data_IF_967765384100
#
_entry.id   IF_967765384100
#
_cell.length_a   1.000
_cell.length_b   1.000
_cell.length_c   1.000
_cell.angle_alpha   90.00
_cell.angle_beta   90.00
_cell.angle_gamma   90.00
#
_symmetry.space_group_name_H-M   'P 1'
#
loop_
_entity.id
_entity.type
_entity.pdbx_description
1 polymer ?
#
# COMPACT_ATOMS: atom_id res chain seq x y z
N UNK A 1 69.14 28.77 10.10
CA UNK A 1 68.87 27.18 10.84
C UNK A 1 69.13 26.00 9.78
N UNK A 2 70.39 25.82 9.26
CA UNK A 2 70.24 24.99 7.86
C UNK A 2 70.45 23.60 8.68
N UNK A 3 68.95 22.75 8.39
CA UNK A 3 69.05 21.36 8.64
C UNK A 3 70.28 20.37 7.67
N UNK A 4 70.81 19.26 8.10
CA UNK A 4 72.20 19.22 6.78
C UNK A 4 71.03 18.27 6.40
N UNK A 5 70.98 17.91 5.24
CA UNK A 5 70.51 17.46 3.59
C UNK A 5 70.90 15.63 4.42
N UNK A 6 71.61 15.41 4.91
CA UNK A 6 71.48 13.39 5.38
C UNK A 6 70.85 13.27 5.79
N UNK A 7 69.81 13.73 6.96
CA UNK A 7 68.89 13.27 7.53
C UNK A 7 67.48 12.90 6.83
N UNK A 8 66.83 13.60 5.60
CA UNK A 8 66.15 13.37 4.46
C UNK A 8 65.83 12.46 3.54
N UNK A 9 67.70 11.51 3.46
CA UNK A 9 67.86 10.39 2.94
C UNK A 9 67.76 9.52 3.52
N UNK A 10 67.63 9.50 4.50
CA UNK A 10 67.44 8.45 6.06
C UNK A 10 65.88 8.17 6.05
N UNK A 11 65.34 8.97 5.83
CA UNK A 11 63.73 8.92 6.03
C UNK A 11 63.40 8.37 4.96
N UNK A 12 63.81 8.72 4.03
CA UNK A 12 63.04 8.71 2.38
C UNK A 12 63.43 6.97 2.04
N UNK A 13 64.30 6.33 2.56
CA UNK A 13 64.90 4.81 2.22
C UNK A 13 64.01 4.22 3.45
N UNK A 14 63.37 4.24 4.84
CA UNK A 14 62.72 3.43 5.76
C UNK A 14 61.26 3.44 5.61
N UNK A 15 60.87 4.45 4.64
CA UNK A 15 59.55 3.94 4.10
C UNK A 15 59.26 3.60 2.80
N UNK A 16 60.62 3.81 2.11
CA UNK A 16 60.46 2.77 1.24
C UNK A 16 60.35 0.75 2.01
N UNK A 17 61.29 0.64 2.64
CA UNK A 17 61.08 -0.86 3.29
C UNK A 17 59.70 -0.90 3.65
N UNK A 18 59.24 -0.54 4.01
CA UNK A 18 57.60 -1.15 4.67
C UNK A 18 56.53 -1.07 3.72
N UNK A 19 56.95 -1.06 2.40
CA UNK A 19 55.69 -1.17 1.30
C UNK A 19 55.99 -2.76 0.82
N UNK A 20 56.69 -3.82 1.25
CA UNK A 20 56.63 -5.10 0.13
C UNK A 20 56.29 -6.25 1.53
N UNK A 21 55.57 -5.41 2.44
CA UNK A 21 55.10 -7.05 3.53
C UNK A 21 53.88 -7.26 3.39
N UNK A 22 52.71 -6.87 2.68
CA UNK A 22 51.55 -6.94 2.21
C UNK A 22 51.19 -7.26 1.06
N UNK A 23 51.94 -9.05 0.26
CA UNK A 23 50.86 -9.63 -0.55
C UNK A 23 49.63 -10.08 0.22
N UNK A 24 48.53 -9.86 -0.39
CA UNK A 24 46.95 -11.13 0.22
C UNK A 24 47.68 -12.03 -0.34
N UNK A 25 47.71 -13.25 0.18
CA UNK A 25 47.65 -14.95 0.07
C UNK A 25 46.65 -15.19 -1.01
N UNK A 26 46.66 -15.50 -2.09
CA UNK A 26 45.46 -15.67 -3.04
C UNK A 26 45.01 -17.19 -2.14
N UNK A 27 43.84 -17.45 -1.26
CA UNK A 27 43.48 -18.43 -0.92
C UNK A 27 42.61 -18.99 -2.12
N UNK A 28 43.01 -20.15 -2.36
CA UNK A 28 41.92 -20.67 -3.60
C UNK A 28 40.89 -21.22 -2.97
N UNK A 29 39.69 -20.58 -3.06
CA UNK A 29 38.46 -21.01 -2.61
C UNK A 29 38.05 -22.26 -3.08
N UNK A 30 37.93 -23.43 -2.24
CA UNK A 30 37.59 -24.57 -3.05
C UNK A 30 36.00 -24.77 -3.69
N UNK A 31 35.77 -24.98 -4.64
CA UNK A 31 34.39 -24.90 -5.13
C UNK A 31 33.58 -25.60 -4.37
N UNK A 32 32.44 -25.40 -3.91
CA UNK A 32 31.73 -26.21 -2.95
C UNK A 32 30.87 -27.11 -3.66
N UNK A 33 31.23 -28.97 -3.64
CA UNK A 33 31.11 -29.71 -4.17
C UNK A 33 29.59 -29.66 -3.92
N UNK A 34 28.28 -29.50 -5.13
CA UNK A 34 26.85 -29.56 -5.92
C UNK A 34 26.67 -30.89 -4.98
N UNK A 35 25.86 -30.62 -4.10
CA UNK A 35 25.04 -31.54 -3.23
C UNK A 35 23.77 -32.01 -4.04
N UNK A 36 24.15 -33.24 -4.43
CA UNK A 36 22.90 -33.88 -4.83
C UNK A 36 21.88 -33.70 -4.17
N UNK A 37 20.91 -33.29 -5.15
CA UNK A 37 19.04 -32.81 -4.70
C UNK A 37 18.41 -34.25 -4.10
N UNK A 38 17.94 -34.71 -3.17
CA UNK A 38 17.64 -35.76 -3.09
C UNK A 38 15.90 -36.06 -4.42
N UNK A 39 16.14 -36.86 -4.95
CA UNK A 39 14.98 -37.30 -5.84
C UNK A 39 13.54 -37.48 -5.05
N UNK A 40 12.74 -36.87 -5.51
CA UNK A 40 11.58 -36.59 -4.74
C UNK A 40 10.56 -37.66 -5.23
N UNK A 41 10.32 -38.90 -4.53
CA UNK A 41 9.55 -39.40 -4.39
C UNK A 41 8.19 -39.18 -4.89
N UNK A 42 7.32 -40.14 -5.83
CA UNK A 42 5.93 -39.35 -6.43
C UNK A 42 5.14 -39.96 -4.78
N UNK A 43 4.70 -38.87 -4.28
CA UNK A 43 3.66 -39.17 -2.78
C UNK A 43 2.19 -39.16 -4.08
N UNK A 44 1.97 -40.78 -2.88
CA UNK A 44 0.54 -41.19 -3.50
C UNK A 44 -0.30 -39.78 -3.50
N UNK A 45 -1.26 -39.83 -4.68
CA UNK A 45 -2.63 -39.06 -4.80
C UNK A 45 -3.29 -39.53 -4.09
N UNK A 46 -3.71 -38.83 -2.77
CA UNK A 46 -5.39 -39.47 -2.40
C UNK A 46 -6.40 -39.09 -2.76
N UNK A 47 -7.02 -40.85 -3.23
CA UNK A 47 -8.19 -40.21 -4.06
C UNK A 47 -9.48 -40.07 -2.92
N UNK A 48 -10.11 -39.38 -3.53
CA UNK A 48 -11.44 -38.29 -2.68
C UNK A 48 -12.74 -38.82 -3.09
N UNK A 49 -13.39 -39.81 -1.92
CA UNK A 49 -14.30 -40.40 -1.50
C UNK A 49 -15.32 -39.26 -1.67
N UNK A 50 -16.12 -39.16 -2.61
CA UNK A 50 -17.78 -38.23 -2.50
C UNK A 50 -18.10 -38.77 -1.24
N UNK A 51 -18.42 -37.21 -0.98
CA UNK A 51 -19.22 -36.99 0.54
C UNK A 51 -20.42 -36.82 0.19
N UNK A 52 -21.48 -37.20 0.83
CA UNK A 52 -22.77 -37.79 1.23
C UNK A 52 -23.56 -36.28 0.48
N UNK A 53 -24.66 -35.86 -0.22
CA UNK A 53 -25.80 -35.36 -0.80
C UNK A 53 -26.33 -34.34 0.63
N UNK A 54 -25.91 -33.27 0.60
CA UNK A 54 -27.04 -32.76 1.79
C UNK A 54 -28.03 -32.24 1.17
N UNK A 55 -28.99 -32.68 1.68
CA UNK A 55 -30.64 -32.66 1.63
C UNK A 55 -30.88 -31.15 1.96
N UNK A 56 -31.43 -30.37 0.82
CA UNK A 56 -31.80 -28.80 1.35
C UNK A 56 -33.32 -28.61 2.65
N UNK A 57 -32.97 -28.35 3.60
CA UNK A 57 -33.46 -27.88 4.87
C UNK A 57 -33.99 -26.58 4.66
N UNK A 58 -35.75 -26.77 4.84
CA UNK A 58 -36.33 -25.15 4.94
C UNK A 58 -36.10 -24.03 5.13
N UNK A 59 -35.89 -23.06 4.00
CA UNK A 59 -35.59 -21.41 4.31
C UNK A 59 -36.59 -21.44 5.35
N UNK A 60 -35.72 -20.13 6.47
CA UNK A 60 -37.39 -19.37 7.56
C UNK A 60 -37.39 -18.21 6.48
N UNK A 61 -38.83 -17.73 6.52
CA UNK A 61 -39.74 -16.74 6.55
C UNK A 61 -39.22 -16.17 7.46
N UNK A 62 -38.56 -14.57 6.20
CA UNK A 62 -38.85 -13.19 7.09
C UNK A 62 -39.43 -13.08 7.65
N UNK A 63 -39.77 -12.44 9.37
CA UNK A 63 -40.51 -11.29 9.56
C UNK A 63 -40.11 -10.29 9.69
N UNK A 64 -41.21 -9.50 9.17
CA UNK A 64 -41.02 -8.48 9.29
C UNK A 64 -40.99 -7.73 10.11
N UNK A 65 -40.12 -6.56 10.72
CA UNK A 65 -39.96 -6.04 12.35
C UNK A 65 -38.98 -4.14 12.16
N UNK A 66 -40.01 -3.34 12.39
CA UNK A 66 -39.37 -2.40 13.03
C UNK A 66 -39.20 -1.03 11.89
N UNK A 67 -40.56 -0.41 11.94
CA UNK A 67 -40.84 1.40 11.32
C UNK A 67 -39.56 1.96 12.41
N UNK A 68 -38.78 2.60 11.61
CA UNK A 68 -37.86 4.10 11.91
C UNK A 68 -38.62 4.91 11.93
N UNK A 69 -38.49 5.04 13.36
CA UNK A 69 -39.11 6.84 13.35
C UNK A 69 -38.17 7.95 12.85
N UNK A 70 -37.90 8.82 12.48
CA UNK A 70 -36.63 10.01 11.81
C UNK A 70 -37.36 11.36 12.41
N UNK A 71 -36.69 12.06 12.90
CA UNK A 71 -36.98 13.50 13.74
C UNK A 71 -36.20 13.66 12.54
N UNK A 72 -36.71 15.20 12.02
CA UNK A 72 -35.96 16.08 10.88
C UNK A 72 -34.67 17.02 11.57
N UNK A 73 -33.56 16.47 10.96
CA UNK A 73 -32.49 17.79 10.79
C UNK A 73 -32.05 18.75 9.68
N UNK A 74 -32.21 20.02 10.47
CA UNK A 74 -31.80 20.59 9.10
C UNK A 74 -30.96 20.91 8.69
N UNK A 75 -30.21 20.15 8.12
CA UNK A 75 -28.75 20.88 7.35
C UNK A 75 -28.97 20.23 5.62
N UNK A 76 -28.79 20.97 4.86
CA UNK A 76 -28.73 19.83 3.73
C UNK A 76 -27.19 19.78 3.24
N UNK A 77 -27.34 18.32 3.50
CA UNK A 77 -26.27 17.63 2.75
C UNK A 77 -27.15 16.85 1.45
N UNK A 78 -25.70 16.97 0.75
CA UNK A 78 -26.06 16.69 -0.66
C UNK A 78 -25.74 14.84 -0.67
N UNK A 79 -27.23 14.53 -0.45
CA UNK A 79 -27.16 13.00 -0.14
C UNK A 79 -27.23 11.97 -2.11
N UNK A 80 -26.28 11.36 -2.58
CA UNK A 80 -26.64 10.63 -3.43
C UNK A 80 -27.61 9.72 -3.28
N UNK A 81 -28.77 9.82 -3.94
CA UNK A 81 -29.57 9.09 -4.55
C UNK A 81 -29.87 7.65 -4.57
N UNK A 82 -29.72 6.48 -4.22
CA UNK A 82 -29.47 5.36 -4.25
C UNK A 82 -30.89 5.19 -5.62
N UNK A 83 -30.29 4.50 -6.45
CA UNK A 83 -31.24 4.40 -7.51
C UNK A 83 -32.08 2.73 -6.75
N UNK A 84 -32.91 2.89 -6.71
CA UNK A 84 -33.48 1.29 -6.56
C UNK A 84 -34.24 0.91 -7.93
N UNK A 85 -32.96 -0.88 -8.14
CA UNK A 85 -33.86 -1.09 -9.59
C UNK A 85 -34.82 -1.91 -9.05
N UNK A 86 -35.94 -1.82 -9.58
CA UNK A 86 -37.28 -2.46 -9.21
C UNK A 86 -36.78 -3.84 -10.23
N UNK A 87 -36.73 -5.30 -10.05
CA UNK A 87 -36.64 -6.35 -10.70
C UNK A 87 -37.96 -7.08 -10.70
N UNK A 88 -38.64 -6.98 -11.84
CA UNK A 88 -39.64 -7.28 -12.37
C UNK A 88 -39.51 -8.90 -12.08
N UNK A 89 -40.33 -9.19 -10.25
CA UNK A 89 -40.87 -10.70 -10.09
C UNK A 89 -41.92 -11.28 -10.76
N UNK A 90 -42.09 -12.05 -11.58
CA UNK A 90 -43.12 -12.64 -12.42
C UNK A 90 -43.74 -13.78 -11.50
N UNK A 91 -44.64 -13.81 -11.24
CA UNK A 91 -45.68 -14.48 -10.19
C UNK A 91 -46.24 -15.19 -11.25
N UNK A 92 -46.08 -16.12 -11.47
CA UNK A 92 -47.23 -17.30 -12.27
C UNK A 92 -48.24 -18.12 -11.71
N UNK A 93 -49.24 -17.14 -11.38
CA UNK A 93 -50.54 -17.87 -10.98
C UNK A 93 -51.50 -18.89 -11.94
N UNK A 94 -51.35 -20.37 -11.56
CA UNK A 94 -51.72 -21.27 -12.34
C UNK A 94 -53.26 -21.05 -11.46
N UNK A 95 -54.38 -20.70 -11.95
CA UNK A 95 -55.60 -20.89 -11.93
C UNK A 95 -56.28 -21.20 -12.69
N UNK A 96 -56.85 -23.23 -12.51
CA UNK A 96 -57.47 -24.25 -12.60
C UNK A 96 -58.75 -23.57 -12.72
N UNK A 97 -59.49 -23.57 -13.59
CA UNK A 97 -60.85 -23.32 -13.53
C UNK A 97 -61.47 -24.22 -14.21
N UNK A 98 -61.82 -25.15 -13.82
CA UNK A 98 -63.10 -26.37 -14.85
C UNK A 98 -64.35 -26.17 -14.86
N UNK A 99 -64.51 -25.26 -16.22
CA UNK A 99 -66.34 -25.36 -15.78
C UNK A 99 -66.71 -26.40 -17.51
N UNK A 100 -67.42 -27.41 -17.08
CA UNK A 100 -67.55 -28.00 -18.43
C UNK A 100 -69.21 -27.16 -18.92
N UNK A 101 -69.52 -27.06 -19.80
CA UNK A 101 -70.80 -26.18 -20.00
C UNK A 101 -70.30 -26.82 -21.85
N UNK A 102 -71.46 -27.38 -22.20
CA UNK A 102 -71.29 -27.77 -23.15
C UNK A 102 -72.07 -26.79 -24.35
N UNK A 103 -71.94 -25.59 -25.12
CA UNK A 103 -72.60 -25.01 -26.15
C UNK A 103 -72.09 -25.18 -27.70
N UNK A 104 -72.93 -25.39 -28.31
CA UNK A 104 -72.74 -25.84 -29.43
C UNK A 104 -72.75 -24.33 -30.61
N UNK A 105 -72.20 -23.49 -30.60
CA UNK A 105 -72.34 -22.38 -31.68
C UNK A 105 -71.46 -22.77 -32.63
N UNK A 106 -71.59 -22.57 -33.94
CA UNK A 106 -70.81 -22.56 -35.34
C UNK A 106 -70.15 -20.98 -35.18
N UNK A 107 -69.68 -20.41 -34.41
CA UNK A 107 -69.46 -18.76 -34.88
C UNK A 107 -68.09 -18.64 -35.40
N UNK A 108 -67.44 -17.97 -36.11
CA UNK A 108 -65.87 -18.22 -36.99
C UNK A 108 -65.32 -17.40 -36.17
N UNK A 109 -64.76 -17.83 -35.62
CA UNK A 109 -63.07 -17.70 -34.51
C UNK A 109 -62.76 -16.18 -35.39
N UNK A 110 -62.48 -15.02 -34.54
CA UNK A 110 -61.74 -13.65 -34.85
C UNK A 110 -60.53 -14.42 -34.93
N UNK A 111 -59.66 -13.63 -36.23
CA UNK A 111 -58.42 -13.89 -36.48
C UNK A 111 -57.34 -13.68 -35.07
N UNK A 112 -57.08 -15.04 -34.68
CA UNK A 112 -55.85 -15.17 -33.82
C UNK A 112 -54.97 -13.83 -33.86
N UNK A 113 -54.78 -12.83 -32.69
CA UNK A 113 -53.47 -12.07 -33.11
C UNK A 113 -52.30 -12.61 -32.69
N UNK A 114 -51.64 -13.42 -33.27
CA UNK A 114 -50.37 -13.96 -33.44
C UNK A 114 -49.31 -12.09 -32.86
N UNK A 115 -49.46 -12.28 -31.59
CA UNK A 115 -47.81 -11.41 -30.91
C UNK A 115 -46.47 -12.00 -31.77
N UNK A 116 -46.20 -11.45 -32.58
CA UNK A 116 -44.77 -12.08 -33.25
C UNK A 116 -44.30 -11.44 -32.40
N UNK A 117 -43.49 -12.20 -32.20
CA UNK A 117 -41.58 -11.84 -31.32
C UNK A 117 -41.58 -10.64 -31.96
N UNK A 118 -41.32 -9.44 -30.79
CA UNK A 118 -40.41 -7.87 -31.60
C UNK A 118 -39.04 -9.15 -30.87
N UNK A 119 -38.02 -9.02 -31.91
CA UNK A 119 -36.73 -9.29 -31.98
C UNK A 119 -36.23 -7.88 -31.11
N UNK A 120 -35.94 -8.05 -29.63
CA UNK A 120 -35.20 -6.99 -29.31
C UNK A 120 -33.64 -6.93 -29.94
N UNK A 121 -33.31 -6.51 -30.39
CA UNK A 121 -31.83 -6.44 -30.75
C UNK A 121 -31.33 -5.82 -29.40
N UNK A 122 -30.09 -6.92 -28.92
CA UNK A 122 -29.59 -7.38 -27.67
C UNK A 122 -28.11 -6.44 -28.10
N UNK A 123 -27.88 -5.00 -27.53
CA UNK A 123 -26.74 -4.39 -27.99
C UNK A 123 -25.87 -5.16 -27.86
N UNK A 124 -24.67 -4.95 -29.22
CA UNK A 124 -23.94 -6.18 -29.24
C UNK A 124 -23.10 -5.18 -28.28
N UNK A 125 -22.04 -5.95 -26.97
CA UNK A 125 -21.25 -5.30 -26.25
C UNK A 125 -19.68 -4.70 -27.16
N UNK A 126 -19.48 -3.78 -26.35
CA UNK A 126 -18.71 -3.10 -27.41
C UNK A 126 -17.26 -3.91 -26.69
N UNK A 127 -16.00 -3.74 -27.45
CA UNK A 127 -14.69 -4.98 -27.23
C UNK A 127 -13.65 -3.84 -27.62
N UNK A 128 -12.63 -4.13 -27.15
CA UNK A 128 -11.31 -3.72 -26.60
C UNK A 128 -10.64 -4.49 -27.69
N UNK A 129 -10.02 -4.43 -29.01
CA UNK A 129 -9.37 -4.95 -29.49
C UNK A 129 -8.00 -4.91 -29.03
N UNK A 130 -7.55 -3.57 -28.89
CA UNK A 130 -5.86 -3.43 -28.16
C UNK A 130 -6.26 -2.62 -27.31
N UNK A 131 -5.22 -2.48 -26.49
CA UNK A 131 -4.56 -1.61 -25.46
C UNK A 131 -3.38 -1.93 -24.40
N UNK A 132 -2.77 -0.87 -24.92
CA UNK A 132 -0.91 -0.89 -24.27
C UNK A 132 -0.40 -0.05 -24.23
N UNK A 133 0.86 0.16 -23.66
CA UNK A 133 1.68 1.38 -23.39
C UNK A 133 2.97 1.12 -24.04
N UNK A 134 3.46 2.06 -24.44
CA UNK A 134 5.15 2.20 -25.62
C UNK A 134 6.18 1.52 -24.50
N UNK A 135 6.20 1.66 -23.31
CA UNK A 135 6.80 0.90 -22.03
C UNK A 135 5.88 0.77 -21.12
N UNK A 136 6.49 -0.84 -20.33
CA UNK A 136 5.78 -0.77 -19.30
C UNK A 136 6.69 -0.85 -18.01
N UNK A 137 7.96 0.06 -17.86
CA UNK A 137 9.13 -0.41 -17.12
C UNK A 137 9.80 0.85 -17.36
N UNK A 138 9.55 2.14 -16.26
CA UNK A 138 9.71 3.08 -16.61
C UNK A 138 10.54 4.06 -15.71
N UNK A 139 11.54 4.86 -15.55
CA UNK A 139 11.22 6.09 -14.38
C UNK A 139 10.23 6.69 -14.27
N UNK A 140 10.39 7.31 -12.51
CA UNK A 140 9.07 7.91 -12.39
C UNK A 140 9.58 9.35 -12.79
N UNK A 141 8.40 10.03 -13.39
CA UNK A 141 7.99 11.21 -13.97
C UNK A 141 8.65 11.00 -15.33
N UNK A 142 8.80 9.41 -16.07
CA UNK A 142 8.67 9.93 -17.34
C UNK A 142 7.44 9.50 -18.28
N UNK A 143 7.38 9.88 -19.47
CA UNK A 143 6.44 9.83 -20.23
C UNK A 143 6.12 8.50 -21.33
N UNK A 144 5.14 7.88 -20.89
CA UNK A 144 4.75 6.93 -21.89
C UNK A 144 3.48 7.02 -22.59
N UNK A 145 3.11 6.35 -23.88
CA UNK A 145 2.21 6.67 -24.93
C UNK A 145 1.56 5.24 -24.89
N UNK A 146 0.13 5.84 -24.03
CA UNK A 146 -0.86 4.31 -24.34
C UNK A 146 -1.65 4.77 -26.04
N UNK A 147 -1.33 3.44 -26.52
CA UNK A 147 -2.22 3.62 -27.45
C UNK A 147 -3.39 2.08 -27.27
N UNK A 148 -4.81 2.24 -28.08
CA UNK A 148 -5.79 1.39 -28.21
C UNK A 148 -6.42 1.50 -29.28
N UNK A 149 -7.33 0.52 -29.59
CA UNK A 149 -8.57 0.64 -30.60
C UNK A 149 -9.38 -0.56 -30.17
N UNK A 150 -11.14 0.05 -29.95
CA UNK A 150 -11.48 -0.27 -30.01
C UNK A 150 -12.65 -0.31 -31.07
N UNK A 151 -14.43 -1.10 -31.01
CA UNK A 151 -15.50 -0.96 -31.98
C UNK A 151 -16.52 0.07 -31.09
N UNK A 152 -15.68 -0.01 -30.16
CA UNK A 152 -17.16 1.19 -29.18
C UNK A 152 -17.81 2.53 -29.37
N UNK A 153 -18.06 3.26 -28.77
CA UNK A 153 -19.28 4.91 -29.50
C UNK A 153 -18.74 5.57 -28.18
N UNK A 154 -17.84 5.33 -27.13
CA UNK A 154 -16.78 6.26 -26.37
C UNK A 154 -15.75 5.59 -25.52
N UNK A 155 -15.02 6.34 -25.11
CA UNK A 155 -13.74 5.44 -24.23
C UNK A 155 -13.46 6.42 -22.92
N UNK A 156 -12.71 5.92 -22.10
CA UNK A 156 -12.14 6.45 -20.69
C UNK A 156 -10.87 5.92 -20.65
N UNK A 157 -9.70 6.59 -20.18
CA UNK A 157 -8.92 5.56 -19.37
C UNK A 157 -8.57 6.57 -17.74
N UNK A 158 -8.94 5.63 -16.58
CA UNK A 158 -8.09 6.19 -15.75
C UNK A 158 -7.10 5.29 -15.31
N UNK A 159 -6.45 6.79 -14.71
CA UNK A 159 -4.67 6.27 -13.74
C UNK A 159 -5.12 6.38 -13.22
N UNK A 160 -4.94 4.78 -12.09
CA UNK A 160 -4.83 4.18 -10.58
C UNK A 160 -3.32 4.10 -10.07
N UNK A 161 -3.74 4.01 -8.50
CA UNK A 161 -2.49 3.28 -7.78
C UNK A 161 -2.67 1.86 -7.75
N UNK A 162 -2.26 1.28 -7.28
CA UNK A 162 -1.95 -0.53 -7.13
C UNK A 162 -2.94 -0.83 -6.59
N UNK A 163 -3.65 -0.03 -5.58
CA UNK A 163 -4.92 -0.36 -4.79
C UNK A 163 -6.40 0.46 -6.00
N UNK A 164 -6.39 0.31 -7.01
CA UNK A 164 -7.20 0.71 -7.80
C UNK A 164 -7.82 2.06 -7.40
N UNK A 165 -7.06 2.69 -6.66
CA UNK A 165 -7.71 4.16 -6.39
C UNK A 165 -7.62 5.08 -7.88
N UNK A 166 -8.45 5.84 -8.04
CA UNK A 166 -8.32 6.81 -9.10
C UNK A 166 -7.43 7.64 -8.94
N UNK A 167 -6.40 8.31 -9.47
CA UNK A 167 -6.15 9.42 -9.14
C UNK A 167 -6.79 10.39 -10.57
N UNK A 168 -6.40 10.04 -11.65
CA UNK A 168 -6.99 10.97 -12.80
C UNK A 168 -7.91 10.11 -14.06
N UNK A 169 -8.68 10.76 -14.22
CA UNK A 169 -9.67 10.58 -15.72
C UNK A 169 -9.14 11.45 -16.94
N UNK A 170 -9.31 10.48 -18.13
CA UNK A 170 -8.84 11.14 -19.50
C UNK A 170 -10.15 10.65 -19.91
N UNK A 171 -11.00 11.55 -20.86
CA UNK A 171 -12.08 11.18 -21.76
C UNK A 171 -11.51 11.07 -23.49
N UNK A 172 -11.74 9.95 -23.66
CA UNK A 172 -11.16 9.82 -24.99
C UNK A 172 -11.80 9.44 -26.05
N UNK A 173 -10.92 9.35 -27.53
CA UNK A 173 -11.90 8.88 -28.80
C UNK A 173 -12.20 7.21 -28.41
N UNK A 174 -12.69 6.59 -29.10
CA UNK A 174 -12.92 5.04 -28.79
C UNK A 174 -11.43 4.54 -29.97
N UNK A 175 -10.94 5.34 -30.71
CA UNK A 175 -9.40 4.54 -31.13
C UNK A 175 -8.55 5.65 -31.37
N UNK A 176 -7.48 5.65 -30.87
CA UNK A 176 -6.42 6.70 -30.30
C UNK A 176 -4.92 6.48 -29.86
N UNK A 177 -4.31 7.23 -29.65
CA UNK A 177 -3.03 7.82 -28.45
C UNK A 177 -3.31 8.57 -27.48
N UNK A 178 -2.60 8.47 -26.61
CA UNK A 178 -2.68 9.48 -25.19
C UNK A 178 -1.32 9.17 -24.87
N UNK A 179 -0.47 10.37 -25.00
CA UNK A 179 1.11 10.72 -23.78
C UNK A 179 0.40 10.87 -22.79
N UNK A 180 0.89 10.05 -21.70
CA UNK A 180 0.85 10.55 -20.18
C UNK A 180 2.08 10.48 -19.20
N UNK A 181 2.11 11.25 -18.42
CA UNK A 181 3.01 11.22 -17.79
C UNK A 181 2.76 10.45 -16.49
N UNK A 182 3.65 8.93 -16.60
CA UNK A 182 3.74 8.42 -15.44
C UNK A 182 4.64 9.10 -13.63
N UNK A 183 3.29 9.24 -12.98
CA UNK A 183 3.55 9.80 -11.68
C UNK A 183 4.43 8.79 -10.83
N UNK A 184 5.63 9.36 -9.80
CA UNK A 184 6.01 8.44 -9.01
C UNK A 184 5.61 8.22 -7.50
N UNK A 185 4.79 9.13 -7.65
CA UNK A 185 3.68 9.46 -5.98
C UNK A 185 2.45 8.29 -5.94
N UNK A 186 1.99 7.41 -7.28
CA UNK A 186 0.72 6.54 -7.07
C UNK A 186 1.69 5.17 -6.74
N UNK A 187 2.73 5.37 -6.27
CA UNK A 187 3.84 4.22 -6.02
C UNK A 187 4.59 3.31 -7.02
N UNK A 188 5.23 2.46 -6.49
CA UNK A 188 6.03 1.56 -7.71
C UNK A 188 5.06 0.79 -8.75
N UNK A 189 4.00 1.23 -8.85
CA UNK A 189 3.03 0.24 -9.45
C UNK A 189 1.73 1.70 -10.06
N UNK A 190 1.52 1.57 -11.57
CA UNK A 190 0.72 2.35 -11.60
C UNK A 190 -0.13 1.77 -12.95
N UNK A 191 -1.26 2.01 -12.66
CA UNK A 191 -2.18 1.20 -13.55
C UNK A 191 -3.16 1.84 -14.46
N UNK A 192 -3.48 2.08 -16.35
CA UNK A 192 -4.66 2.60 -16.94
C UNK A 192 -5.56 1.62 -16.76
N UNK A 193 -6.74 1.84 -16.25
CA UNK A 193 -7.87 0.91 -17.17
C UNK A 193 -8.54 1.86 -18.38
N UNK A 194 -8.45 1.05 -18.93
CA UNK A 194 -9.20 1.92 -20.81
C UNK A 194 -10.98 1.12 -20.28
N UNK A 195 -12.31 2.01 -20.20
CA UNK A 195 -13.05 1.50 -20.19
C UNK A 195 -13.91 2.50 -21.21
N UNK A 196 -14.63 0.94 -22.54
CA UNK A 196 -15.11 1.25 -23.31
C UNK A 196 -16.66 1.18 -23.27
N UNK A 197 -17.78 2.04 -24.19
CA UNK A 197 -18.97 2.11 -23.98
C UNK A 197 -20.04 2.07 -24.98
N UNK A 198 -21.11 1.12 -25.37
CA UNK A 198 -21.99 1.38 -26.65
C UNK A 198 -23.14 1.22 -25.87
N UNK A 199 -23.80 2.53 -25.83
CA UNK A 199 -25.24 2.79 -24.69
C UNK A 199 -24.86 2.35 -23.54
N UNK A 200 -25.54 0.97 -22.62
CA UNK A 200 -26.11 0.60 -21.39
C UNK A 200 -24.63 -0.22 -21.32
N UNK A 201 -23.75 -0.80 -22.56
CA UNK A 201 -23.31 -1.56 -21.90
C UNK A 201 -21.52 -1.48 -22.38
N UNK A 202 -20.82 -2.02 -21.28
CA UNK A 202 -19.41 -1.61 -21.65
C UNK A 202 -18.25 -2.67 -21.50
N UNK A 203 -17.08 -2.84 -21.65
CA UNK A 203 -16.11 -3.07 -21.29
C UNK A 203 -15.01 -2.53 -21.23
N UNK A 204 -13.82 -3.52 -20.30
CA UNK A 204 -12.58 -3.50 -19.41
C UNK A 204 -11.18 -3.45 -20.06
N UNK A 205 -9.93 -3.01 -19.97
CA UNK A 205 -8.93 -3.73 -20.00
C UNK A 205 -7.77 -2.60 -19.39
N UNK A 206 -7.06 -3.46 -19.08
CA UNK A 206 -5.69 -2.62 -17.72
C UNK A 206 -4.30 -2.93 -18.70
N UNK A 207 -3.75 -1.96 -18.48
CA UNK A 207 -2.22 -2.08 -18.56
C UNK A 207 -1.32 -1.45 -17.14
N UNK A 208 -0.60 -2.23 -16.94
CA UNK A 208 0.47 -1.97 -15.61
C UNK A 208 1.84 -1.40 -16.12
N UNK A 209 1.89 -0.65 -15.55
CA UNK A 209 3.49 0.52 -15.95
C UNK A 209 4.06 0.42 -14.14
N UNK A 210 5.22 -0.53 -14.39
CA UNK A 210 5.86 -0.51 -13.08
C UNK A 210 7.32 1.05 -13.60
N UNK A 211 7.14 1.53 -12.22
CA UNK A 211 7.39 2.80 -12.31
C UNK A 211 9.30 2.30 -11.02
N UNK A 212 10.16 2.87 -11.52
CA UNK A 212 11.52 2.62 -11.16
C UNK A 212 11.79 3.97 -10.70
N UNK A 213 12.27 3.90 -9.51
CA UNK A 213 12.63 4.73 -8.71
C UNK A 213 14.07 5.52 -9.03
N UNK A 214 14.23 6.99 -9.18
CA UNK A 214 15.76 7.84 -10.00
C UNK A 214 16.79 7.26 -8.32
N UNK A 215 16.03 7.07 -7.43
CA UNK A 215 16.97 6.84 -6.26
C UNK A 215 16.67 5.48 -5.52
N UNK A 216 17.65 5.15 -4.64
CA UNK A 216 17.63 3.90 -4.59
C UNK A 216 16.88 4.35 -2.84
N UNK A 217 16.02 3.35 -2.63
CA UNK A 217 16.08 3.32 -0.85
C UNK A 217 17.09 2.78 0.15
N UNK A 218 17.88 3.62 1.18
CA UNK A 218 18.83 3.47 1.93
C UNK A 218 18.64 1.68 2.58
N UNK A 219 17.64 1.35 2.76
CA UNK A 219 17.28 0.06 3.33
C UNK A 219 16.68 -1.16 1.67
N UNK A 220 17.31 -0.80 1.24
CA UNK A 220 17.06 -1.61 0.06
C UNK A 220 15.43 -2.02 -0.88
N UNK A 221 15.41 -1.66 -2.19
CA UNK A 221 14.35 -1.51 -2.82
C UNK A 221 13.33 -2.18 -2.96
N UNK A 222 14.21 -3.53 -2.65
CA UNK A 222 13.21 -4.72 -1.99
C UNK A 222 11.92 -4.61 -1.33
N UNK A 223 12.96 -4.24 0.06
CA UNK A 223 11.60 -3.81 1.03
C UNK A 223 10.77 -2.65 1.14
N UNK A 224 10.77 -2.27 0.30
CA UNK A 224 9.76 -1.18 0.01
C UNK A 224 8.49 -1.55 -0.11
N UNK A 225 7.46 -0.74 0.53
CA UNK A 225 6.38 -1.58 0.44
C UNK A 225 5.33 -1.30 -1.22
N UNK A 226 5.00 -2.19 -1.43
CA UNK A 226 4.10 -2.11 -2.44
C UNK A 226 3.65 -0.66 -3.07
N UNK A 227 3.68 -0.40 -2.04
CA UNK A 227 2.11 1.32 -2.78
C UNK A 227 3.09 2.38 -1.93
N UNK A 228 4.22 2.19 -1.73
CA UNK A 228 5.20 3.19 -1.46
C UNK A 228 5.16 4.20 -2.92
N UNK A 229 5.63 5.64 -2.47
CA UNK A 229 6.24 6.10 -3.87
C UNK A 229 7.68 6.25 -3.80
N UNK A 230 8.22 7.03 -4.42
CA UNK A 230 9.94 6.83 -4.76
C UNK A 230 10.24 7.89 -3.81
N UNK A 231 11.73 7.34 -3.32
CA UNK A 231 12.44 8.23 -2.66
C UNK A 231 12.73 9.78 -3.10
N UNK A 232 12.68 10.92 -2.38
CA UNK A 232 12.62 12.16 -3.09
C UNK A 232 14.28 12.77 -3.56
N UNK A 233 15.09 12.02 -2.75
CA UNK A 233 16.72 12.12 -2.65
C UNK A 233 16.93 11.30 -1.81
N UNK A 234 18.56 11.17 -1.93
CA UNK A 234 19.36 10.60 -1.09
C UNK A 234 19.22 10.64 -0.03
N UNK A 235 19.38 9.53 0.74
CA UNK A 235 19.57 9.34 2.44
C UNK A 235 20.67 10.47 3.13
N UNK A 236 20.12 11.15 4.14
CA UNK A 236 20.75 11.91 5.49
C UNK A 236 21.13 10.87 6.24
N UNK A 237 22.30 11.48 7.44
CA UNK A 237 22.62 10.62 8.59
C UNK A 237 22.64 11.76 8.91
N UNK A 238 22.16 11.43 10.82
CA UNK A 238 22.62 12.56 11.79
C UNK A 238 23.02 12.21 13.03
N UNK A 239 23.37 12.85 14.22
CA UNK A 239 22.92 12.61 15.47
C UNK A 239 21.77 11.88 15.74
N UNK A 240 21.68 10.66 16.26
CA UNK A 240 20.62 10.25 16.76
C UNK A 240 20.49 9.13 18.16
N UNK A 241 19.38 8.74 18.45
CA UNK A 241 19.26 8.37 19.53
C UNK A 241 18.22 7.03 19.48
N UNK A 242 17.62 5.88 19.94
CA UNK A 242 16.59 5.15 19.82
C UNK A 242 16.68 4.85 21.65
N UNK A 243 15.04 4.50 22.18
CA UNK A 243 14.94 4.49 23.01
C UNK A 243 13.79 2.78 22.76
N UNK A 244 13.53 1.91 23.16
CA UNK A 244 12.18 1.13 23.23
C UNK A 244 11.76 1.27 24.74
N UNK A 245 10.14 1.17 24.59
CA UNK A 245 8.91 1.22 25.29
C UNK A 245 8.30 -0.12 25.54
N UNK A 246 7.74 -0.27 26.62
CA UNK A 246 6.84 -1.25 26.96
C UNK A 246 5.67 -1.63 25.34
N UNK A 247 4.94 -0.53 25.78
CA UNK A 247 4.10 -0.14 24.27
C UNK A 247 4.68 0.79 23.49
N UNK A 248 5.78 0.75 22.54
CA UNK A 248 6.40 2.00 22.05
C UNK A 248 7.72 2.11 22.19
N UNK A 249 8.09 3.02 20.85
CA UNK A 249 9.92 3.53 20.89
C UNK A 249 9.63 4.99 20.68
N UNK A 250 10.68 5.55 20.75
CA UNK A 250 11.07 7.07 20.37
C UNK A 250 12.38 6.89 19.63
N UNK A 251 12.43 7.50 18.54
CA UNK A 251 13.87 7.82 17.89
C UNK A 251 13.92 9.39 17.59
N UNK A 252 15.21 9.54 17.99
CA UNK A 252 16.04 10.76 17.91
C UNK A 252 16.77 11.05 16.54
N UNK A 253 16.68 12.04 15.86
CA UNK A 253 17.70 12.46 14.61
C UNK A 253 17.88 14.15 15.19
N UNK A 254 19.12 14.49 14.58
CA UNK A 254 19.38 15.33 14.20
C UNK A 254 20.20 15.70 12.94
N UNK A 255 20.28 16.19 11.92
CA UNK A 255 20.58 16.70 11.00
C UNK A 255 20.90 18.08 10.68
N UNK A 256 21.36 18.52 9.32
CA UNK A 256 21.54 20.00 9.09
C UNK A 256 20.01 20.10 8.92
N UNK A 257 19.01 19.85 8.88
CA UNK A 257 17.71 20.46 8.76
C UNK A 257 16.56 19.84 9.94
N UNK A 258 17.28 18.72 10.62
CA UNK A 258 16.00 18.78 11.56
C UNK A 258 16.83 18.45 13.24
N UNK A 259 16.03 18.34 13.80
CA UNK A 259 15.71 18.53 15.66
C UNK A 259 14.50 17.59 15.68
N UNK A 260 14.21 16.67 15.46
CA UNK A 260 13.04 15.77 15.77
C UNK A 260 13.72 14.66 16.47
N UNK A 261 12.03 14.34 17.27
CA UNK A 261 11.52 13.14 18.24
C UNK A 261 10.64 12.84 17.62
N UNK A 262 10.56 11.43 16.74
CA UNK A 262 9.46 10.64 16.61
C UNK A 262 9.10 9.41 17.57
N UNK A 263 7.94 9.79 18.22
CA UNK A 263 7.57 9.02 19.50
C UNK A 263 6.05 8.33 19.11
N UNK A 264 6.24 6.90 19.03
CA UNK A 264 5.56 5.79 18.48
C UNK A 264 4.74 4.79 19.61
N UNK A 265 3.69 4.75 19.50
CA UNK A 265 2.99 3.52 20.34
C UNK A 265 2.70 2.10 19.49
N UNK A 266 2.54 1.30 20.41
CA UNK A 266 1.52 0.20 19.76
C UNK A 266 0.57 0.00 19.29
N UNK A 267 -0.40 0.55 20.07
CA UNK A 267 -1.46 0.76 20.02
C UNK A 267 -2.02 1.17 18.72
N UNK A 268 -2.55 0.97 18.29
CA UNK A 268 -2.86 1.71 16.50
C UNK A 268 -1.99 1.80 15.85
N UNK A 269 -0.72 1.75 15.89
CA UNK A 269 0.57 1.97 14.85
C UNK A 269 0.75 3.03 14.75
N UNK A 270 0.35 4.33 16.28
CA UNK A 270 0.41 5.52 15.88
C UNK A 270 1.51 6.45 16.34
N UNK A 271 2.15 7.41 15.78
CA UNK A 271 3.47 8.16 16.38
C UNK A 271 2.98 9.35 16.25
N UNK A 272 3.58 10.32 16.95
CA UNK A 272 3.70 11.91 16.48
C UNK A 272 5.53 12.53 16.72
N UNK A 273 5.26 13.60 16.11
CA UNK A 273 6.55 14.17 16.04
C UNK A 273 6.39 15.16 16.65
N UNK A 274 8.06 15.42 17.40
CA UNK A 274 8.45 17.42 18.14
C UNK A 274 9.74 17.50 18.14
N UNK A 275 9.84 18.94 17.98
CA UNK A 275 11.06 19.42 18.68
C UNK A 275 11.59 19.20 18.92
N UNK A 276 12.89 18.75 19.43
CA UNK A 276 14.07 18.57 20.52
C UNK A 276 13.76 19.84 21.20
N UNK A 277 13.19 19.88 22.49
CA UNK A 277 13.02 21.02 23.28
C UNK A 277 14.28 20.36 24.34
N UNK A 278 14.98 19.53 24.45
CA UNK A 278 15.82 19.13 25.72
C UNK A 278 17.51 19.98 25.54
N UNK A 279 17.68 20.81 26.48
CA UNK A 279 18.92 22.10 26.73
C UNK A 279 19.79 21.05 26.46
N UNK A 280 20.29 19.22 26.42
CA UNK A 280 21.96 18.57 26.71
C UNK A 280 21.79 18.15 28.45
N UNK A 281 21.34 19.01 28.95
CA UNK A 281 21.37 18.81 31.01
C UNK A 281 20.30 18.66 31.79
N UNK A 282 19.33 19.01 31.62
CA UNK A 282 18.11 18.65 32.35
C UNK A 282 17.77 17.50 32.37
N UNK A 283 17.49 17.69 33.83
CA UNK A 283 16.63 15.84 33.97
C UNK A 283 15.38 15.93 34.20
N UNK A 284 14.77 14.88 34.06
CA UNK A 284 13.24 14.97 34.43
C UNK A 284 12.93 13.35 35.12
N UNK A 285 11.55 14.00 36.10
CA UNK A 285 11.01 13.06 36.72
C UNK A 285 10.05 12.91 36.80
N UNK A 286 9.11 13.33 35.86
CA UNK A 286 7.75 13.26 35.60
C UNK A 286 6.95 11.70 35.85
N UNK A 287 7.82 10.63 35.59
CA UNK A 287 7.50 9.31 35.67
C UNK A 287 8.05 8.81 37.32
N UNK A 288 6.78 7.96 37.68
CA UNK A 288 7.38 6.97 38.73
C UNK A 288 8.26 6.04 38.82
N UNK A 289 8.77 5.66 39.96
CA UNK A 289 10.05 4.63 39.89
C UNK A 289 9.64 3.44 38.98
N UNK A 290 10.54 2.85 38.16
CA UNK A 290 10.75 1.90 37.27
C UNK A 290 10.73 0.83 38.13
N UNK A 291 10.05 -0.43 37.55
CA UNK A 291 9.73 -1.82 38.44
C UNK A 291 10.49 -2.78 37.65
N UNK A 292 10.62 -4.00 38.02
CA UNK A 292 10.99 -5.32 36.85
C UNK A 292 11.93 -4.99 36.16
N UNK A 293 13.16 -4.54 36.39
CA UNK A 293 13.90 -4.61 34.86
C UNK A 293 13.90 -3.19 34.41
N UNK A 294 12.46 -2.69 34.13
CA UNK A 294 12.48 -1.23 33.50
C UNK A 294 13.15 -0.33 33.84
N UNK A 295 13.54 0.62 32.89
CA UNK A 295 14.42 1.92 32.78
C UNK A 295 13.41 3.12 32.88
N UNK A 296 13.69 3.90 33.35
CA UNK A 296 13.35 5.81 33.00
C UNK A 296 13.33 5.93 32.07
N UNK A 297 12.81 6.75 30.86
CA UNK A 297 13.05 7.55 30.09
C UNK A 297 14.15 8.23 30.14
N UNK A 298 15.17 8.87 29.43
CA UNK A 298 16.38 9.25 29.07
C UNK A 298 16.35 10.24 28.52
N UNK A 299 17.36 11.37 28.90
CA UNK A 299 17.70 12.94 28.37
C UNK A 299 16.38 13.25 27.38
N UNK A 300 16.59 13.93 26.02
CA UNK A 300 15.45 14.27 24.85
C UNK A 300 14.11 13.12 25.31
N UNK A 301 14.30 12.17 25.42
CA UNK A 301 13.32 11.32 25.56
C UNK A 301 12.75 11.48 26.79
N UNK A 302 13.24 11.62 27.95
CA UNK A 302 12.95 12.35 29.05
C UNK A 302 11.48 13.47 29.05
N UNK A 303 12.49 14.83 28.30
CA UNK A 303 11.63 15.50 28.43
C UNK A 303 10.54 15.36 27.53
N UNK A 304 10.69 14.54 26.03
CA UNK A 304 9.41 14.40 25.12
C UNK A 304 8.18 13.95 26.34
N UNK A 305 8.28 13.14 27.34
CA UNK A 305 7.80 12.26 28.09
C UNK A 305 7.05 12.82 28.81
N UNK A 306 7.83 13.83 29.58
CA UNK A 306 7.27 14.87 30.51
C UNK A 306 6.35 16.01 29.83
N UNK A 307 6.66 16.89 28.83
CA UNK A 307 6.84 17.54 28.57
C UNK A 307 5.98 18.23 27.26
N UNK A 308 5.50 16.88 26.95
CA UNK A 308 4.71 16.64 25.32
C UNK A 308 3.27 15.81 25.70
N UNK A 309 2.39 15.87 24.76
CA UNK A 309 1.38 15.24 24.82
C UNK A 309 1.64 14.09 23.95
N UNK A 310 1.17 12.40 24.70
CA UNK A 310 1.73 11.04 23.78
C UNK A 310 0.17 11.44 23.08
N UNK A 311 -0.16 10.82 21.75
CA UNK A 311 -1.15 10.36 20.54
C UNK A 311 -2.77 9.98 21.37
N UNK A 312 -2.34 9.27 22.43
CA UNK A 312 -3.60 8.74 23.18
C UNK A 312 -2.51 9.15 24.80
N UNK A 313 -3.70 9.48 25.28
CA UNK A 313 -3.79 9.91 27.04
C UNK A 313 -2.31 9.63 27.67
N UNK A 314 -1.35 10.55 27.12
CA UNK A 314 -0.37 10.79 27.93
C UNK A 314 0.45 9.44 27.77
N UNK A 315 2.28 9.73 27.69
CA UNK A 315 3.23 8.96 27.27
C UNK A 315 3.12 7.65 28.52
N UNK A 316 3.25 7.89 29.35
CA UNK A 316 3.01 6.97 30.79
C UNK A 316 1.70 5.97 30.27
N UNK A 317 0.97 6.46 30.12
CA UNK A 317 -0.02 5.72 29.41
C UNK A 317 -0.35 5.13 28.37
N UNK A 318 0.32 5.41 27.09
CA UNK A 318 0.75 4.67 25.74
C UNK A 318 1.46 4.10 25.87
N UNK A 319 2.92 4.33 25.99
CA UNK A 319 4.42 4.01 25.93
C UNK A 319 4.74 3.04 27.34
N UNK A 320 4.49 3.34 28.67
CA UNK A 320 5.11 3.05 29.57
C UNK A 320 6.51 3.21 29.94
N UNK A 321 7.01 2.49 30.81
CA UNK A 321 8.81 2.68 30.72
C UNK A 321 9.19 2.15 29.90
N UNK A 322 10.75 2.62 30.06
CA UNK A 322 11.51 1.90 28.50
C UNK A 322 12.40 0.65 29.32
N UNK A 323 12.38 -0.34 28.00
CA UNK A 323 12.71 -1.62 28.10
C UNK A 323 14.57 -1.56 27.94
N UNK A 324 14.86 -0.29 27.42
CA UNK A 324 16.02 -0.60 26.74
C UNK A 324 17.15 1.38 27.53
N UNK A 325 18.21 0.38 27.60
CA UNK A 325 18.94 1.94 28.06
C UNK A 325 18.76 2.83 26.09
N UNK A 326 19.32 4.02 26.10
CA UNK A 326 19.45 4.86 25.46
C UNK A 326 20.32 4.60 24.48
N UNK A 327 20.13 4.14 23.24
CA UNK A 327 21.16 4.05 21.96
C UNK A 327 21.36 5.08 21.26
N UNK A 328 22.60 6.00 21.34
CA UNK A 328 23.16 7.03 21.11
C UNK A 328 23.92 6.87 19.37
N UNK A 329 23.63 6.21 18.54
CA UNK A 329 24.03 5.99 17.31
C UNK A 329 23.19 6.59 16.38
N UNK A 330 24.58 7.03 15.12
CA UNK A 330 23.61 8.07 13.88
C UNK A 330 22.72 7.15 13.02
N UNK A 331 21.47 8.04 12.84
CA UNK A 331 20.42 7.61 12.30
C UNK A 331 20.54 7.79 10.72
N UNK A 332 19.87 6.87 9.93
CA UNK A 332 19.72 7.53 8.59
C UNK A 332 18.33 7.57 8.65
N UNK A 333 17.97 8.71 7.58
CA UNK A 333 16.58 8.92 7.22
C UNK A 333 16.52 9.32 5.77
N UNK A 334 15.44 8.89 5.06
CA UNK A 334 14.90 9.02 3.72
C UNK A 334 13.43 9.87 3.74
N UNK A 335 13.49 10.04 2.93
CA UNK A 335 11.86 10.85 2.74
C UNK A 335 11.22 9.85 1.37
N UNK A 336 9.48 9.73 1.23
CA UNK A 336 9.13 9.22 0.42
C UNK A 336 8.05 10.72 -0.48
N UNK A 337 8.40 10.44 -1.46
CA UNK A 337 6.93 11.18 -2.35
C UNK A 337 5.68 11.60 -2.15
N UNK A 338 5.45 10.77 -1.45
CA UNK A 338 4.17 10.54 -0.95
C UNK A 338 4.00 11.42 0.46
N UNK A 339 5.02 12.22 0.97
CA UNK A 339 5.39 12.32 2.53
C UNK A 339 5.31 11.51 3.65
N UNK A 340 5.96 10.58 3.09
CA UNK A 340 6.15 9.67 4.42
C UNK A 340 7.64 9.50 4.82
N UNK A 341 8.01 8.93 5.32
CA UNK A 341 9.64 8.83 6.17
C UNK A 341 9.93 7.54 7.07
N UNK A 342 11.05 7.24 6.14
CA UNK A 342 12.00 6.10 6.98
C UNK A 342 13.06 6.71 7.76
N UNK A 343 12.97 5.88 8.82
CA UNK A 343 14.30 5.68 9.66
C UNK A 343 14.77 5.11 10.04
N UNK A 344 15.82 4.46 10.47
CA UNK A 344 16.64 3.32 10.88
C UNK A 344 16.91 3.18 12.51
N UNK A 345 17.05 2.24 13.01
CA UNK A 345 16.52 2.03 14.61
C UNK A 345 17.90 0.62 14.76
N UNK A 346 17.96 0.43 15.78
CA UNK A 346 18.10 -0.76 16.30
C UNK A 346 17.85 -2.20 16.23
N UNK A 347 15.98 -1.89 15.93
CA UNK A 347 15.27 -2.62 15.65
C UNK A 347 14.81 -3.05 14.31
N UNK A 348 15.34 -2.17 13.10
CA UNK A 348 15.10 -2.44 11.75
C UNK A 348 14.99 -0.71 11.19
N UNK A 349 14.56 -0.84 10.18
CA UNK A 349 13.55 0.57 9.42
C UNK A 349 12.56 0.80 9.95
N UNK A 350 11.74 1.65 10.27
CA UNK A 350 10.63 2.07 10.56
C UNK A 350 10.17 3.30 9.40
N UNK A 351 8.92 3.15 8.81
CA UNK A 351 8.39 4.53 8.15
C UNK A 351 6.93 4.70 9.05
N UNK A 352 7.07 6.09 8.65
CA UNK A 352 6.54 6.71 9.57
C UNK A 352 5.25 7.07 7.76
N UNK A 353 4.23 7.23 8.32
CA UNK A 353 3.16 8.10 7.08
C UNK A 353 2.61 9.32 8.25
N UNK A 354 2.78 10.11 7.65
CA UNK A 354 2.33 11.34 8.01
C UNK A 354 0.81 11.84 7.56
N UNK A 355 0.35 11.08 6.52
CA UNK A 355 -1.10 11.28 6.29
C UNK A 355 -1.91 10.68 6.99
N UNK A 356 -1.44 9.62 7.86
CA UNK A 356 -2.34 8.44 8.10
C UNK A 356 -1.91 8.75 9.90
N UNK A 357 -1.22 9.76 9.75
CA UNK A 357 -0.54 9.28 11.63
C UNK A 357 0.14 7.92 11.96
N UNK A 358 0.27 7.21 11.35
CA UNK A 358 0.50 5.70 11.71
C UNK A 358 1.88 5.55 11.00
N UNK A 359 2.29 4.42 11.89
CA UNK A 359 4.05 3.80 11.31
C UNK A 359 4.21 2.55 11.33
N UNK A 360 4.42 1.86 10.75
CA UNK A 360 4.79 0.52 10.17
C UNK A 360 6.46 -0.11 10.32
N UNK A 361 7.12 -1.28 10.72
CA UNK A 361 7.90 -1.81 10.39
C UNK A 361 8.42 -2.36 9.35
N UNK A 362 9.71 -2.34 8.64
CA UNK A 362 9.74 -2.41 6.93
C UNK A 362 10.70 -3.75 6.80
N UNK A 363 11.82 -3.15 7.57
CA UNK A 363 12.94 -4.04 7.77
C UNK A 363 13.07 -4.64 9.28
#
# INVERSE_FOLDING_TARGET
MMFPKKFATLLFILSLVSLVACQPQEEVAELPTLAVLPTLTPSDTPTMTPSATNTPTATPTPTATATATFTPSNTPTNTLTPTITLTPTFTLTLTSTITNTPVSTNTPLPPTITNTPIFTNTPIAPQILSFNATATNVTANSSVTLVWSTDAESARIDQMNAQGQVSQTFNVIPTGSLPVTVPGNLGTLVVYRLTVFRGAAQDTRSVAITVQCATAWFFGNQYAPPNSGCPTGPQSSGAGAFQAFERGFMIYINDSNRNTIYGAQNQDARFITYGNGWDGTTTYSCFGTPTNGLQAPQEMFAWAYCNTNAPIGGWSGSVGFATTAIDKTNRTIQFEDTGAVYIDSPLGVFRFNNSTGTWSKIK
#
